data_IF_757185318981
#
_entry.id   IF_757185318981
#
_cell.length_a   1.000
_cell.length_b   1.000
_cell.length_c   1.000
_cell.angle_alpha   90.00
_cell.angle_beta   90.00
_cell.angle_gamma   90.00
#
_symmetry.space_group_name_H-M   'P 1'
#
loop_
_entity.id
_entity.type
_entity.pdbx_description
1 polymer ?
#
# COMPACT_ATOMS: atom_id res chain seq x y z
N UNK A 1 14.74 4.83 -8.51
CA UNK A 1 15.62 5.44 -9.32
C UNK A 1 15.57 5.87 -10.34
N UNK A 2 14.65 5.82 -11.38
CA UNK A 2 14.40 6.29 -12.65
C UNK A 2 14.42 7.54 -12.72
N UNK A 3 13.33 8.21 -11.89
CA UNK A 3 12.06 9.70 -11.53
C UNK A 3 13.46 10.27 -11.21
N UNK A 4 14.48 9.90 -10.07
CA UNK A 4 15.85 10.69 -9.41
C UNK A 4 16.92 11.06 -10.65
N UNK A 5 17.11 9.74 -11.38
CA UNK A 5 18.08 10.04 -12.49
C UNK A 5 17.62 10.75 -13.57
N UNK A 6 15.96 11.03 -14.20
CA UNK A 6 15.56 12.31 -14.97
C UNK A 6 16.01 13.67 -13.85
N UNK A 7 15.23 14.16 -12.55
CA UNK A 7 15.35 15.26 -11.99
C UNK A 7 16.54 15.19 -11.98
N UNK A 8 17.68 14.63 -11.78
CA UNK A 8 18.84 14.54 -12.01
C UNK A 8 19.81 15.51 -13.14
N UNK A 9 19.36 15.63 -14.24
CA UNK A 9 19.24 15.83 -15.39
C UNK A 9 18.29 17.49 -15.52
N UNK A 10 17.03 17.36 -14.62
CA UNK A 10 16.39 18.92 -15.48
C UNK A 10 16.39 19.92 -14.72
N UNK A 11 16.66 19.20 -13.30
CA UNK A 11 17.22 20.70 -12.46
C UNK A 11 18.39 21.23 -13.04
N UNK A 12 18.14 22.73 -13.01
CA UNK A 12 19.03 23.55 -13.21
C UNK A 12 20.27 23.73 -12.20
N UNK A 13 19.79 23.48 -10.62
CA UNK A 13 20.91 23.38 -9.52
C UNK A 13 21.74 22.62 -10.01
N UNK A 14 23.30 22.59 -9.70
CA UNK A 14 23.92 22.03 -9.55
C UNK A 14 23.73 20.63 -8.11
N UNK A 15 23.57 21.67 -7.30
CA UNK A 15 23.14 20.87 -6.41
C UNK A 15 22.33 19.84 -6.21
N UNK A 16 21.09 20.22 -6.06
CA UNK A 16 19.82 19.42 -6.71
C UNK A 16 19.99 18.48 -7.73
N UNK A 17 20.93 18.71 -8.58
CA UNK A 17 21.47 17.34 -9.50
C UNK A 17 22.39 16.70 -8.65
N UNK A 18 23.10 17.06 -8.15
CA UNK A 18 24.00 15.93 -7.44
C UNK A 18 23.12 15.28 -6.64
N UNK A 19 22.44 15.82 -5.44
CA UNK A 19 21.25 15.08 -4.57
C UNK A 19 20.78 14.04 -5.05
N UNK A 20 20.00 14.73 -6.62
CA UNK A 20 19.35 13.58 -7.18
C UNK A 20 19.91 12.57 -7.45
N UNK A 21 21.24 13.08 -8.20
CA UNK A 21 22.23 11.71 -8.86
C UNK A 21 22.47 10.44 -7.51
N UNK A 22 22.73 10.89 -6.28
CA UNK A 22 23.26 10.18 -5.03
C UNK A 22 21.97 9.28 -4.70
N UNK A 23 20.91 10.03 -4.63
CA UNK A 23 19.54 9.50 -4.19
C UNK A 23 19.07 7.83 -5.54
N UNK A 24 19.12 8.95 -6.94
CA UNK A 24 19.05 7.94 -8.03
C UNK A 24 20.14 6.15 -7.60
N UNK A 25 20.95 6.26 -7.27
CA UNK A 25 22.28 5.50 -7.17
C UNK A 25 21.63 4.63 -5.85
N UNK A 26 21.30 5.12 -4.86
CA UNK A 26 20.82 4.82 -3.21
C UNK A 26 19.20 3.63 -3.89
N UNK A 27 18.50 4.23 -4.88
CA UNK A 27 17.39 3.67 -4.99
C UNK A 27 17.50 2.33 -6.31
N UNK A 28 18.45 2.73 -7.06
CA UNK A 28 19.07 1.58 -7.37
C UNK A 28 19.92 0.23 -6.69
N UNK A 29 20.83 0.67 -5.68
CA UNK A 29 20.97 -0.13 -4.81
C UNK A 29 19.83 -1.11 -3.89
N UNK A 30 18.82 -0.25 -3.50
CA UNK A 30 17.80 -0.65 -2.89
C UNK A 30 17.41 -2.00 -3.54
N UNK A 31 16.81 -1.23 -4.76
CA UNK A 31 15.74 -2.42 -5.69
C UNK A 31 16.73 -3.70 -5.83
N UNK A 32 18.26 -3.54 -6.32
CA UNK A 32 19.10 -4.44 -6.00
C UNK A 32 19.47 -5.87 -4.89
N UNK A 33 19.61 -4.95 -4.01
CA UNK A 33 19.64 -5.62 -2.42
C UNK A 33 18.21 -6.52 -1.68
N UNK A 34 16.93 -5.90 -2.47
CA UNK A 34 15.97 -6.37 -2.27
C UNK A 34 15.45 -7.70 -3.11
N UNK A 35 16.08 -7.97 -4.28
CA UNK A 35 16.03 -9.04 -5.04
C UNK A 35 17.21 -9.71 -4.30
N UNK A 36 18.18 -9.42 -4.11
CA UNK A 36 18.95 -10.82 -3.38
C UNK A 36 19.06 -10.90 -2.27
N UNK A 37 18.08 -9.83 -1.40
CA UNK A 37 17.25 -10.27 0.25
C UNK A 37 16.17 -11.40 0.02
N UNK A 38 15.72 -11.38 -1.15
CA UNK A 38 14.23 -12.12 -0.91
C UNK A 38 14.70 -13.19 -2.16
N UNK A 39 15.80 -13.86 -2.70
CA UNK A 39 16.23 -14.57 -3.57
C UNK A 39 16.27 -15.80 -3.18
N UNK A 40 16.53 -15.80 -1.74
CA UNK A 40 16.46 -17.25 -1.18
C UNK A 40 15.01 -17.66 -1.01
N UNK A 41 14.23 -16.77 -0.14
CA UNK A 41 12.79 -17.15 0.22
C UNK A 41 12.20 -17.54 -1.13
N UNK A 42 12.39 -16.95 -2.19
CA UNK A 42 11.48 -17.14 -4.08
C UNK A 42 12.30 -19.17 -4.51
N UNK A 43 12.91 -19.02 -3.68
CA UNK A 43 13.35 -21.02 -3.27
C UNK A 43 12.44 -21.61 -2.79
N UNK A 44 11.84 -21.33 -1.70
CA UNK A 44 11.33 -22.09 -0.85
C UNK A 44 9.91 -21.72 -0.32
N UNK A 45 9.05 -20.72 -0.79
CA UNK A 45 8.13 -20.16 -1.01
C UNK A 45 7.46 -19.70 -1.99
N UNK A 46 6.33 -19.40 -2.49
CA UNK A 46 5.66 -19.46 -3.58
C UNK A 46 5.36 -17.63 -3.91
N UNK A 47 4.72 -17.03 -5.39
CA UNK A 47 4.24 -16.14 -5.44
C UNK A 47 5.19 -15.09 -5.89
N UNK A 48 6.62 -15.28 -4.93
CA UNK A 48 7.92 -14.68 -5.24
C UNK A 48 8.80 -14.80 -6.58
N UNK A 49 8.12 -15.44 -7.53
CA UNK A 49 9.01 -15.88 -9.09
C UNK A 49 9.16 -14.64 -10.16
N UNK A 50 8.10 -14.31 -10.28
CA UNK A 50 8.10 -13.11 -11.12
C UNK A 50 7.83 -11.49 -11.06
N UNK A 51 7.95 -11.17 -9.97
CA UNK A 51 7.67 -9.63 -9.35
C UNK A 51 7.60 -8.93 -10.17
N UNK A 52 8.83 -8.67 -11.45
CA UNK A 52 8.50 -7.71 -12.20
C UNK A 52 7.36 -7.21 -13.33
N UNK A 53 7.09 -8.84 -13.80
CA UNK A 53 5.90 -9.16 -14.60
C UNK A 53 4.52 -8.99 -13.90
N UNK A 54 4.47 -9.56 -12.67
CA UNK A 54 3.61 -9.14 -11.36
C UNK A 54 2.95 -7.65 -11.44
N UNK A 55 4.03 -6.96 -11.18
CA UNK A 55 4.11 -5.43 -11.15
C UNK A 55 3.16 -4.68 -11.65
N UNK A 56 3.59 -5.45 -13.52
CA UNK A 56 2.75 -4.68 -14.42
C UNK A 56 1.25 -4.69 -15.01
N UNK A 57 0.86 -6.15 -14.18
CA UNK A 57 -0.40 -7.02 -14.67
C UNK A 57 -1.60 -6.90 -13.66
N UNK A 58 -0.61 -7.42 -12.20
CA UNK A 58 -1.60 -8.24 -11.23
C UNK A 58 -2.69 -6.84 -10.91
N UNK A 59 -3.59 -7.44 -10.03
CA UNK A 59 -5.01 -5.82 -10.17
C UNK A 59 -4.28 -5.27 -8.95
N UNK A 60 -4.01 -5.67 -7.77
CA UNK A 60 -3.70 -5.18 -6.45
C UNK A 60 -2.18 -4.29 -6.31
N UNK A 61 -1.61 -4.52 -7.54
CA UNK A 61 -0.05 -4.02 -7.61
C UNK A 61 -0.26 -2.96 -8.86
N UNK A 62 -1.17 -3.20 -9.17
CA UNK A 62 -1.76 -1.52 -10.26
C UNK A 62 -1.72 -0.41 -9.05
N UNK A 63 -2.10 -0.79 -7.83
CA UNK A 63 -2.48 0.17 -6.63
C UNK A 63 -0.67 1.04 -6.54
N UNK A 64 0.37 0.45 -6.20
CA UNK A 64 1.64 0.85 -6.12
C UNK A 64 1.89 1.52 -7.57
N UNK A 65 2.13 0.77 -8.43
CA UNK A 65 2.45 1.61 -9.79
C UNK A 65 1.50 2.36 -10.43
N UNK A 66 0.48 2.10 -10.14
CA UNK A 66 0.21 3.93 -10.73
C UNK A 66 0.17 4.99 -9.79
N UNK A 67 0.54 4.86 -8.82
CA UNK A 67 1.02 6.04 -7.53
C UNK A 67 2.73 6.52 -8.47
N UNK A 68 3.32 5.40 -8.48
CA UNK A 68 4.71 5.99 -9.00
C UNK A 68 4.55 6.52 -10.32
N UNK A 69 3.74 5.97 -10.93
CA UNK A 69 3.20 5.90 -12.77
C UNK A 69 3.10 7.65 -12.47
N UNK A 70 1.97 8.11 -12.10
CA UNK A 70 1.49 9.68 -12.01
C UNK A 70 2.35 10.37 -11.02
N UNK A 71 3.76 9.93 -10.26
CA UNK A 71 4.23 10.91 -10.09
C UNK A 71 5.77 11.12 -11.64
N UNK A 72 5.74 10.24 -11.56
CA UNK A 72 6.87 10.09 -12.97
C UNK A 72 6.81 10.79 -14.15
N UNK A 73 5.68 10.45 -14.39
CA UNK A 73 4.43 11.49 -15.35
C UNK A 73 4.27 12.91 -15.30
N UNK A 74 4.64 13.34 -13.87
CA UNK A 74 4.08 14.83 -13.42
C UNK A 74 5.66 15.77 -13.84
N UNK A 75 5.68 16.57 -13.46
CA UNK A 75 6.61 17.81 -13.52
C UNK A 75 8.09 18.03 -12.67
N UNK A 76 9.44 17.72 -13.12
CA UNK A 76 10.25 17.39 -11.58
C UNK A 76 9.76 17.86 -10.00
N UNK A 77 9.34 19.34 -10.31
CA UNK A 77 8.85 19.91 -8.82
C UNK A 77 7.92 19.01 -8.03
N UNK A 78 6.45 18.76 -9.13
CA UNK A 78 5.58 18.10 -8.57
C UNK A 78 6.32 16.56 -7.99
N UNK A 79 7.37 15.82 -8.85
CA UNK A 79 7.61 14.39 -8.29
C UNK A 79 8.75 14.54 -7.41
N UNK A 80 9.83 15.87 -6.93
CA UNK A 80 10.38 15.75 -5.87
C UNK A 80 9.09 15.95 -4.74
N UNK A 81 8.41 16.74 -4.53
CA UNK A 81 7.09 16.93 -3.60
C UNK A 81 6.85 15.51 -3.19
N UNK A 82 6.19 14.46 -4.26
CA UNK A 82 5.60 13.21 -3.94
C UNK A 82 6.30 12.52 -3.34
N UNK A 83 7.36 12.46 -3.57
CA UNK A 83 8.30 11.19 -3.49
C UNK A 83 9.14 11.35 -2.60
N UNK A 84 9.97 12.63 -2.40
CA UNK A 84 11.08 12.87 -1.89
C UNK A 84 10.46 13.54 -0.19
N UNK A 85 9.47 14.51 -0.47
CA UNK A 85 8.73 14.87 0.71
C UNK A 85 7.56 14.37 1.54
N UNK A 86 6.47 14.23 0.26
CA UNK A 86 5.37 13.29 1.20
C UNK A 86 5.05 11.42 1.15
N UNK A 87 6.28 11.23 0.16
CA UNK A 87 6.73 9.68 0.34
C UNK A 87 7.73 9.30 1.51
N UNK A 88 8.79 9.91 0.95
CA UNK A 88 9.76 9.69 1.65
C UNK A 88 10.64 10.44 3.02
N UNK A 89 9.43 11.53 3.89
CA UNK A 89 9.30 12.47 4.44
C UNK A 89 8.58 11.88 5.61
N UNK A 90 7.39 12.13 4.82
CA UNK A 90 5.98 12.46 5.99
C UNK A 90 5.58 10.19 6.37
N UNK A 91 5.88 10.11 4.76
CA UNK A 91 5.28 8.84 5.22
C UNK A 91 6.14 7.60 5.89
N UNK A 92 7.17 7.76 5.58
CA UNK A 92 8.34 6.63 5.31
C UNK A 92 8.37 5.94 6.00
N UNK A 93 7.86 6.13 7.54
CA UNK A 93 8.13 5.69 8.97
C UNK A 93 7.13 4.51 8.56
N UNK A 94 5.64 4.92 8.52
CA UNK A 94 4.57 3.80 7.72
C UNK A 94 4.50 2.92 7.20
N UNK A 95 5.78 2.91 6.07
CA UNK A 95 6.60 1.80 5.27
C UNK A 95 7.98 1.24 5.92
N UNK A 96 8.40 1.91 6.41
CA UNK A 96 10.05 1.58 6.56
C UNK A 96 10.11 0.58 8.05
N UNK A 97 9.16 1.04 8.91
CA UNK A 97 9.27 0.24 10.31
C UNK A 97 8.26 -0.69 10.35
N UNK A 98 6.99 -0.88 10.22
CA UNK A 98 6.37 -2.50 9.83
C UNK A 98 6.93 -3.29 9.05
N UNK A 99 7.82 -3.03 8.38
CA UNK A 99 8.52 -3.89 7.34
C UNK A 99 9.59 -4.70 8.55
N UNK A 100 10.68 -3.96 8.63
CA UNK A 100 11.97 -4.09 9.24
C UNK A 100 11.60 -4.97 10.57
N UNK A 101 11.14 -3.74 11.29
CA UNK A 101 10.40 -4.49 12.90
C UNK A 101 9.20 -5.28 12.85
N UNK A 102 8.80 -5.90 11.55
CA UNK A 102 8.30 -6.90 11.70
C UNK A 102 9.14 -7.94 11.19
N UNK A 103 10.23 -8.03 10.37
CA UNK A 103 11.12 -9.29 10.12
C UNK A 103 11.46 -9.74 11.79
N UNK A 104 12.14 -8.59 12.11
CA UNK A 104 12.63 -8.44 13.81
C UNK A 104 11.84 -9.62 14.48
N UNK A 105 10.71 -8.92 14.83
CA UNK A 105 10.07 -9.83 15.69
C UNK A 105 9.80 -11.29 15.08
N UNK A 106 9.82 -11.70 13.90
CA UNK A 106 9.45 -12.83 13.28
C UNK A 106 10.82 -13.45 12.52
N UNK A 107 12.02 -13.14 13.07
CA UNK A 107 13.23 -13.74 13.01
C UNK A 107 13.56 -13.80 11.28
N UNK A 108 13.34 -12.97 10.60
CA UNK A 108 13.84 -12.86 9.26
C UNK A 108 15.17 -11.80 9.42
N UNK A 109 16.28 -12.58 9.33
CA UNK A 109 17.48 -11.91 9.37
C UNK A 109 17.87 -11.51 8.12
N UNK A 110 17.47 -11.60 6.94
CA UNK A 110 17.68 -10.96 5.85
C UNK A 110 17.00 -9.66 5.76
N UNK A 111 15.53 -9.11 5.88
CA UNK A 111 15.46 -8.06 5.53
C UNK A 111 15.68 -7.23 6.87
N UNK A 112 15.72 -8.02 7.90
CA UNK A 112 15.99 -6.93 9.13
C UNK A 112 17.35 -5.82 8.40
N UNK A 113 18.47 -7.44 8.19
CA UNK A 113 20.11 -6.71 7.89
C UNK A 113 19.73 -5.97 6.77
N UNK A 114 18.92 -6.00 6.03
CA UNK A 114 18.82 -5.07 4.45
C UNK A 114 18.38 -3.86 5.29
N UNK A 115 16.93 -3.78 6.24
CA UNK A 115 16.63 -2.63 7.12
C UNK A 115 17.88 -1.99 7.65
N UNK A 116 18.55 -2.57 8.62
CA UNK A 116 19.78 -1.75 8.96
C UNK A 116 20.66 -0.98 8.22
N UNK A 117 21.28 -1.87 7.11
CA UNK A 117 21.60 -1.18 6.23
C UNK A 117 21.15 0.01 5.37
N UNK A 118 19.99 0.21 4.72
CA UNK A 118 19.49 1.08 4.25
C UNK A 118 19.24 2.30 5.21
N UNK A 119 19.20 1.92 6.51
CA UNK A 119 18.68 2.99 7.66
C UNK A 119 19.72 5.00 6.95
N UNK A 120 21.01 4.33 6.89
CA UNK A 120 21.95 5.62 6.40
C UNK A 120 21.77 6.13 5.09
N UNK A 121 21.09 5.81 4.20
CA UNK A 121 20.62 6.07 3.11
C UNK A 121 19.20 7.22 3.14
N UNK A 122 18.40 6.07 4.29
CA UNK A 122 16.63 6.72 4.25
C UNK A 122 17.47 8.23 4.52
N UNK A 123 18.12 8.29 5.81
CA UNK A 123 18.35 9.48 6.37
C UNK A 123 18.72 10.51 5.69
N UNK A 124 19.27 9.95 4.70
CA UNK A 124 19.68 11.17 3.55
C UNK A 124 18.63 11.87 2.29
N UNK A 125 18.04 10.48 2.12
CA UNK A 125 16.37 11.18 1.72
C UNK A 125 15.52 11.66 2.41
N UNK A 126 15.40 11.42 3.29
CA UNK A 126 14.49 12.43 4.30
C UNK A 126 14.97 13.59 4.40
N UNK A 127 16.47 13.79 4.78
CA UNK A 127 16.92 14.98 4.76
C UNK A 127 16.74 15.81 3.23
N UNK A 128 16.67 15.37 2.13
CA UNK A 128 16.57 16.08 0.69
C UNK A 128 15.16 16.34 0.50
N UNK A 129 13.97 15.61 0.85
CA UNK A 129 12.96 15.34 1.06
C UNK A 129 12.46 17.02 1.93
N UNK A 130 12.95 17.07 3.02
CA UNK A 130 12.92 18.65 3.92
C UNK A 130 13.15 19.60 3.38
N UNK A 131 14.68 19.46 2.88
CA UNK A 131 15.17 20.79 2.43
C UNK A 131 14.58 21.42 1.14
N UNK A 132 13.83 20.09 0.32
CA UNK A 132 13.74 20.85 -1.05
C UNK A 132 11.92 21.24 -1.11
N UNK A 133 11.62 20.92 0.22
CA UNK A 133 10.00 21.45 0.03
C UNK A 133 10.37 23.21 0.72
N UNK A 134 11.05 23.03 1.84
CA UNK A 134 11.68 24.84 2.06
C UNK A 134 12.26 25.13 1.30
N UNK A 135 13.10 24.97 0.11
CA UNK A 135 14.03 25.80 -0.75
C UNK A 135 12.81 26.20 -1.62
N UNK A 136 11.68 25.21 -2.26
CA UNK A 136 10.68 25.76 -3.55
C UNK A 136 10.11 26.47 -2.70
N UNK A 137 8.80 26.73 -1.80
CA UNK A 137 8.38 27.60 -0.60
C UNK A 137 8.60 28.75 -0.83
N UNK A 138 10.03 28.70 -0.04
CA UNK A 138 10.91 30.48 0.08
C UNK A 138 11.32 31.09 -1.34
N UNK A 139 11.47 29.66 -2.73
CA UNK A 139 11.60 30.74 -3.92
C UNK A 139 11.17 31.98 -4.71
N UNK A 140 9.47 31.74 -4.35
CA UNK A 140 8.83 33.12 -4.32
C UNK A 140 7.11 32.53 -3.70
N UNK A 141 6.34 33.42 -3.73
CA UNK A 141 5.22 33.15 -2.85
C UNK A 141 4.23 32.92 -3.95
N UNK A 142 4.31 32.66 -5.15
CA UNK A 142 3.30 32.00 -6.12
C UNK A 142 2.78 29.87 -5.85
N UNK A 143 4.27 30.28 -5.37
CA UNK A 143 4.75 28.29 -5.35
C UNK A 143 4.26 27.74 -3.82
N UNK A 144 3.83 28.48 -2.87
CA UNK A 144 2.85 28.12 -1.73
C UNK A 144 1.51 27.22 -1.92
N UNK A 145 0.86 27.99 -2.72
CA UNK A 145 -0.96 27.66 -2.84
C UNK A 145 -0.46 25.99 -4.29
N UNK A 146 0.94 26.16 -5.03
CA UNK A 146 1.38 25.09 -6.08
C UNK A 146 1.29 23.58 -4.81
N UNK A 147 2.51 24.00 -4.94
CA UNK A 147 3.59 22.89 -3.67
C UNK A 147 1.91 22.58 -2.52
N UNK A 148 1.59 23.24 -1.83
CA UNK A 148 0.23 22.65 -0.80
C UNK A 148 -0.83 21.88 -1.97
N UNK A 149 -0.94 22.24 -3.11
CA UNK A 149 -1.92 21.39 -3.95
C UNK A 149 -1.32 20.13 -3.85
N UNK A 150 0.01 19.82 -4.32
CA UNK A 150 0.99 19.15 -4.56
C UNK A 150 0.95 18.02 -3.54
N UNK A 151 1.34 18.57 -2.10
CA UNK A 151 1.28 18.11 -0.85
C UNK A 151 -0.08 17.44 -0.10
N UNK A 152 -1.27 17.96 -0.74
CA UNK A 152 -3.08 17.96 -0.27
C UNK A 152 -3.10 16.33 -1.45
N UNK A 153 -2.15 16.34 -3.21
CA UNK A 153 -2.60 14.97 -3.60
C UNK A 153 -1.85 14.41 -2.90
N UNK A 154 -0.35 14.20 -2.74
CA UNK A 154 0.63 12.83 -3.00
C UNK A 154 0.47 12.47 -1.58
N UNK A 155 0.13 13.19 -0.46
CA UNK A 155 -0.47 12.39 0.77
C UNK A 155 -1.24 11.71 0.96
N UNK A 156 -2.22 12.24 0.54
CA UNK A 156 -3.55 11.30 -0.15
C UNK A 156 -3.28 9.53 -0.78
N UNK A 157 -2.63 10.29 -1.88
CA UNK A 157 -2.13 9.14 -2.85
C UNK A 157 -1.44 8.01 -1.91
N UNK A 158 -0.13 8.42 -1.45
CA UNK A 158 0.90 7.64 -0.46
C UNK A 158 0.14 6.88 0.37
N UNK A 159 -0.82 7.81 1.40
CA UNK A 159 -1.71 6.98 2.52
C UNK A 159 -2.48 5.72 1.93
N UNK A 160 -3.19 5.92 0.71
CA UNK A 160 -3.92 4.89 -0.29
C UNK A 160 -3.18 3.55 -0.52
N UNK A 161 -1.96 3.58 -0.95
CA UNK A 161 -0.94 2.55 -1.03
C UNK A 161 -0.62 1.99 0.38
N UNK A 162 -0.19 2.63 1.57
CA UNK A 162 0.38 2.35 2.72
C UNK A 162 -1.35 1.42 3.53
N UNK A 163 -2.08 1.67 2.75
CA UNK A 163 -3.36 0.69 2.79
C UNK A 163 -2.84 -1.20 2.76
N UNK A 164 -1.75 -0.83 1.85
CA UNK A 164 -1.40 -2.69 1.97
C UNK A 164 -0.37 -2.73 2.69
N UNK A 165 -0.01 -1.84 3.56
CA UNK A 165 1.08 -1.94 4.85
C UNK A 165 0.40 -2.01 6.22
N UNK A 166 -1.11 -1.44 6.27
CA UNK A 166 -1.89 -1.93 7.53
C UNK A 166 -2.60 -3.44 7.16
N UNK A 167 -2.28 -3.95 5.91
CA UNK A 167 -2.86 -5.16 6.51
C UNK A 167 -2.23 -5.97 6.62
N UNK A 168 -0.87 -5.82 5.76
CA UNK A 168 0.28 -6.65 6.06
C UNK A 168 0.49 -6.37 7.95
N UNK A 169 1.19 -5.46 8.62
CA UNK A 169 1.36 -5.15 9.33
C UNK A 169 0.68 -6.22 10.30
N UNK A 170 -1.00 -5.69 10.73
CA UNK A 170 -1.61 -6.52 11.69
C UNK A 170 -2.40 -7.82 11.25
N UNK A 171 -2.47 -7.90 9.86
CA UNK A 171 -2.56 -9.34 9.82
C UNK A 171 -1.84 -10.47 9.57
N UNK A 172 -0.40 -9.88 8.29
CA UNK A 172 0.34 -10.80 7.76
C UNK A 172 1.41 -10.97 8.80
N UNK A 173 1.81 -10.35 9.67
CA UNK A 173 3.35 -10.54 10.54
C UNK A 173 2.53 -11.78 11.75
N UNK A 174 2.97 -13.04 11.58
CA UNK A 174 2.56 -14.13 13.02
C UNK A 174 2.85 -13.37 14.40
N UNK A 175 3.82 -12.41 14.46
CA UNK A 175 4.13 -11.22 16.12
C UNK A 175 4.01 -9.80 15.35
N UNK A 176 3.11 -8.66 15.81
CA UNK A 176 3.19 -7.88 15.11
C UNK A 176 3.06 -7.20 16.28
N UNK A 177 4.27 -6.17 16.27
CA UNK A 177 5.28 -5.19 17.22
C UNK A 177 4.39 -4.07 17.57
N UNK A 178 3.42 -3.13 16.69
CA UNK A 178 2.67 -2.50 17.20
C UNK A 178 1.19 -2.80 16.01
N UNK A 179 0.25 -2.28 15.96
CA UNK A 179 -0.58 -1.92 15.57
C UNK A 179 -0.39 -0.80 14.13
N UNK A 180 -1.26 -0.92 13.60
CA UNK A 180 -1.58 -0.08 12.22
C UNK A 180 -1.97 1.47 12.72
N UNK A 181 -2.89 1.15 13.62
CA UNK A 181 -3.42 2.59 14.76
C UNK A 181 -2.39 3.43 15.49
N UNK A 182 -1.54 2.84 16.23
CA UNK A 182 -0.46 3.25 17.22
C UNK A 182 0.87 3.43 15.83
N UNK A 183 0.93 2.80 15.08
CA UNK A 183 2.13 3.59 13.99
C UNK A 183 1.82 4.40 13.36
N UNK A 184 0.30 5.35 13.27
CA UNK A 184 -0.16 6.28 12.36
C UNK A 184 -0.22 7.33 13.46
N UNK A 185 -0.66 7.08 15.21
CA UNK A 185 -0.48 8.08 15.94
C UNK A 185 0.95 8.59 16.30
N UNK A 186 1.91 7.65 16.33
CA UNK A 186 3.39 8.10 16.40
C UNK A 186 3.97 8.79 14.77
N UNK A 187 3.87 8.12 14.09
CA UNK A 187 4.35 8.58 13.26
C UNK A 187 3.76 9.57 12.09
N UNK A 188 2.72 9.63 11.86
CA UNK A 188 1.74 10.38 11.41
C UNK A 188 1.01 11.66 12.08
N UNK A 189 0.49 11.69 13.22
CA UNK A 189 -0.15 12.25 13.91
C UNK A 189 0.97 13.15 15.06
N UNK A 190 1.71 12.55 15.91
CA UNK A 190 2.52 13.01 16.26
C UNK A 190 4.25 13.94 15.63
N UNK A 191 4.57 12.84 15.23
CA UNK A 191 5.45 13.20 13.84
C UNK A 191 5.34 14.03 13.13
N UNK A 192 4.15 14.08 11.69
CA UNK A 192 4.19 14.71 11.20
C UNK A 192 3.35 15.96 11.96
N UNK A 193 2.63 15.83 12.84
CA UNK A 193 1.89 16.98 13.40
C UNK A 193 3.27 18.47 13.81
N UNK A 194 4.30 17.78 14.39
CA UNK A 194 5.15 18.54 14.86
C UNK A 194 5.80 19.29 13.46
N UNK A 195 6.20 18.42 12.45
CA UNK A 195 6.45 18.69 11.26
C UNK A 195 5.86 20.03 10.78
N UNK A 196 4.60 19.82 10.74
CA UNK A 196 3.79 20.96 9.83
C UNK A 196 3.49 22.40 10.92
N UNK A 197 3.85 22.13 12.22
CA UNK A 197 3.61 22.86 13.40
C UNK A 197 5.15 24.13 12.73
N UNK A 198 6.61 23.48 12.14
CA UNK A 198 7.73 24.31 11.65
C UNK A 198 6.98 24.78 10.71
N UNK A 199 6.84 23.89 9.90
CA UNK A 199 6.43 24.36 8.40
C UNK A 199 5.28 25.53 8.38
N UNK A 200 4.69 25.96 9.36
CA UNK A 200 3.49 27.04 9.32
C UNK A 200 4.26 28.49 9.08
N UNK A 201 5.31 27.99 9.58
CA UNK A 201 6.16 29.35 9.40
C UNK A 201 6.41 30.33 7.79
N UNK A 202 6.20 29.09 6.90
CA UNK A 202 5.95 29.39 5.72
C UNK A 202 4.80 29.01 4.49
N UNK A 203 3.70 29.17 5.99
CA UNK A 203 2.27 29.06 4.92
C UNK A 203 1.62 27.72 4.90
N UNK A 204 2.25 26.77 4.95
CA UNK A 204 2.31 25.37 4.90
C UNK A 204 1.51 24.86 5.58
N UNK A 205 0.39 23.71 5.75
CA UNK A 205 -0.34 23.30 6.72
C UNK A 205 -0.87 21.88 6.57
N UNK A 206 -1.25 21.71 7.32
CA UNK A 206 -1.20 20.39 7.18
C UNK A 206 -2.12 19.68 6.08
N UNK A 207 -1.76 18.05 5.44
CA UNK A 207 -2.56 18.21 3.96
C UNK A 207 -4.23 17.32 4.13
N UNK A 208 -4.74 18.22 3.19
CA UNK A 208 -5.94 18.13 3.41
C UNK A 208 -6.19 16.21 3.88
N UNK A 209 -7.48 16.32 4.10
CA UNK A 209 -7.87 14.98 4.35
C UNK A 209 -7.32 14.21 5.20
N UNK A 210 -5.57 15.21 5.90
CA UNK A 210 -5.15 14.45 7.03
C UNK A 210 -6.26 13.45 8.20
N UNK A 211 -7.31 14.18 8.81
CA UNK A 211 -8.52 14.04 9.42
C UNK A 211 -9.37 12.70 9.04
N UNK A 212 -9.88 12.54 7.75
CA UNK A 212 -10.12 11.27 7.51
C UNK A 212 -9.24 10.18 7.34
N UNK A 213 -7.88 10.95 6.97
CA UNK A 213 -7.23 9.65 7.40
C UNK A 213 -6.73 9.03 8.49
N UNK A 214 -6.76 9.88 9.73
CA UNK A 214 -6.65 9.77 11.04
C UNK A 214 -8.04 8.87 11.46
N UNK A 215 -8.96 9.23 10.83
CA UNK A 215 -10.17 8.14 11.37
C UNK A 215 -10.21 6.99 11.07
N UNK A 216 -9.78 7.09 9.94
CA UNK A 216 -9.48 5.75 9.10
C UNK A 216 -8.79 5.08 9.64
N UNK A 217 -7.54 5.04 10.55
CA UNK A 217 -6.54 4.38 10.78
C UNK A 217 -6.99 3.38 11.96
N UNK A 218 -8.44 3.37 12.71
CA UNK A 218 -9.03 2.37 13.01
C UNK A 218 -9.73 1.31 12.58
N UNK A 219 -9.86 1.85 11.33
CA UNK A 219 -10.44 1.15 10.42
C UNK A 219 -9.74 -0.21 9.28
N UNK A 220 -8.66 0.62 8.31
CA UNK A 220 -7.78 0.56 7.53
C UNK A 220 -7.39 -0.54 7.28
N UNK A 221 -6.64 -1.45 7.83
CA UNK A 221 -6.10 -2.61 8.00
C UNK A 221 -7.07 -3.29 8.04
N UNK A 222 -8.11 -3.65 8.36
CA UNK A 222 -9.09 -4.92 8.59
C UNK A 222 -10.34 -4.92 7.01
N UNK A 223 -10.42 -3.25 6.83
CA UNK A 223 -11.00 -3.34 5.29
C UNK A 223 -10.11 -4.00 3.96
N UNK A 224 -8.56 -3.32 4.16
CA UNK A 224 -8.13 -3.85 3.26
C UNK A 224 -7.96 -5.23 3.36
N UNK A 225 -7.48 -5.49 4.54
CA UNK A 225 -7.09 -7.38 4.63
C UNK A 225 -8.27 -8.36 4.64
N UNK A 226 -9.64 -7.48 4.83
CA UNK A 226 -10.49 -8.05 4.01
C UNK A 226 -10.90 -8.30 2.67
N UNK A 227 -10.72 -7.45 1.98
CA UNK A 227 -10.63 -7.13 0.69
C UNK A 227 -9.81 -8.39 -0.01
N UNK A 228 -8.17 -8.28 0.86
CA UNK A 228 -7.49 -9.47 0.49
C UNK A 228 -7.28 -10.86 0.09
N UNK A 229 -8.27 -11.16 1.59
CA UNK A 229 -8.94 -12.16 2.12
C UNK A 229 -9.86 -12.79 0.96
N UNK A 230 -11.01 -12.12 0.26
CA UNK A 230 -11.82 -12.47 -0.45
C UNK A 230 -11.36 -12.98 -1.73
N UNK A 231 -10.49 -11.75 -2.59
CA UNK A 231 -9.74 -12.21 -3.87
C UNK A 231 -8.77 -12.53 -3.84
N UNK A 232 -8.08 -13.16 -2.89
CA UNK A 232 -6.33 -14.10 -2.56
C UNK A 232 -6.33 -14.94 -3.84
N UNK A 233 -7.52 -15.51 -4.08
CA UNK A 233 -7.57 -16.55 -5.61
C UNK A 233 -6.84 -15.89 -6.63
N UNK A 234 -7.50 -14.45 -6.24
CA UNK A 234 -6.21 -13.83 -7.45
C UNK A 234 -5.19 -12.88 -7.31
N UNK A 235 -4.74 -13.07 -6.07
CA UNK A 235 -3.26 -12.93 -5.43
C UNK A 235 -2.28 -13.66 -5.69
N UNK A 236 -0.41 -12.98 -5.46
CA UNK A 236 0.23 -13.32 -5.65
C UNK A 236 0.75 -13.76 -3.92
N UNK A 237 -0.18 -14.22 -2.95
CA UNK A 237 -0.27 -14.88 -1.50
C UNK A 237 -1.10 -14.79 -1.11
N UNK A 238 -1.10 -15.94 -0.11
CA UNK A 238 -2.19 -16.50 0.39
C UNK A 238 -2.27 -15.86 1.61
N UNK A 239 -3.84 -15.86 2.32
CA UNK A 239 -4.63 -15.24 3.57
C UNK A 239 -5.57 -16.07 4.18
N UNK A 240 -5.57 -15.93 5.43
CA UNK A 240 -6.31 -17.04 6.30
C UNK A 240 -7.44 -15.97 7.05
N UNK A 241 -7.74 -16.96 7.76
CA UNK A 241 -8.29 -16.36 9.15
C UNK A 241 -7.58 -15.75 10.15
N UNK A 242 -7.53 -14.87 10.71
CA UNK A 242 -6.70 -14.42 12.02
C UNK A 242 -7.19 -15.54 13.08
N UNK A 243 -6.04 -16.10 13.69
CA UNK A 243 -5.89 -16.91 15.29
C UNK A 243 -7.57 -16.03 15.96
N UNK A 244 -7.68 -16.85 16.98
CA UNK A 244 -8.45 -16.23 18.29
C UNK A 244 -7.32 -15.61 18.92
N UNK A 245 -6.46 -15.93 19.02
CA UNK A 245 -4.96 -14.99 19.74
C UNK A 245 -4.79 -13.83 19.15
N UNK A 246 -4.73 -13.82 17.62
CA UNK A 246 -4.71 -12.54 16.69
C UNK A 246 -5.82 -11.66 16.64
N UNK A 247 -7.07 -12.14 16.81
CA UNK A 247 -8.73 -11.74 16.97
C UNK A 247 -8.70 -10.74 18.71
N UNK A 248 -7.98 -11.44 19.31
CA UNK A 248 -7.81 -10.80 20.62
C UNK A 248 -6.95 -9.81 20.86
N UNK A 249 -5.70 -9.79 20.12
CA UNK A 249 -4.94 -9.12 20.22
C UNK A 249 -5.69 -7.81 19.14
N UNK A 250 -6.22 -7.67 18.16
CA UNK A 250 -7.37 -7.08 17.72
C UNK A 250 -8.30 -6.18 18.46
N UNK A 251 -8.76 -6.99 19.21
CA UNK A 251 -9.22 -6.49 20.06
C UNK A 251 -9.61 -5.34 21.22
N UNK A 252 -7.52 -5.96 21.40
CA UNK A 252 -6.85 -4.72 22.89
C UNK A 252 -6.26 -3.94 21.95
N UNK A 253 -5.85 -3.68 20.58
CA UNK A 253 -5.30 -2.77 19.75
C UNK A 253 -6.64 -1.68 19.11
N UNK A 254 -7.54 -2.12 18.44
CA UNK A 254 -8.74 -1.33 18.24
C UNK A 254 -10.28 -1.65 19.01
N UNK A 255 -10.22 -1.27 20.36
CA UNK A 255 -11.50 -1.43 21.23
C UNK A 255 -12.65 -0.90 20.65
N UNK A 256 -12.48 0.53 20.40
CA UNK A 256 -13.42 1.16 19.63
C UNK A 256 -14.52 0.31 18.28
N UNK A 257 -13.32 -0.28 17.83
CA UNK A 257 -14.06 -1.19 16.33
C UNK A 257 -14.30 -2.73 16.08
N UNK A 258 -13.22 -3.23 16.61
CA UNK A 258 -13.49 -4.66 16.22
C UNK A 258 -13.63 -6.00 16.55
N UNK A 259 -14.48 -5.52 17.51
CA UNK A 259 -15.39 -6.10 18.37
C UNK A 259 -16.62 -5.96 17.54
N UNK A 260 -16.98 -4.57 17.31
CA UNK A 260 -18.03 -4.25 17.13
C UNK A 260 -18.56 -4.42 15.41
N UNK A 261 -17.59 -4.24 14.84
CA UNK A 261 -18.00 -4.40 13.30
C UNK A 261 -17.00 -5.25 12.40
N UNK A 262 -15.85 -6.38 13.12
CA UNK A 262 -14.69 -7.18 11.98
C UNK A 262 -14.75 -8.21 13.07
N UNK A 263 -14.53 -8.59 14.19
CA UNK A 263 -14.81 -9.84 14.54
C UNK A 263 -15.86 -10.78 14.44
N UNK A 264 -17.47 -10.51 14.50
CA UNK A 264 -18.14 -10.83 14.07
C UNK A 264 -18.23 -11.58 12.57
N UNK A 265 -17.54 -10.59 11.50
CA UNK A 265 -17.46 -11.26 10.16
C UNK A 265 -16.45 -11.92 10.27
N UNK A 266 -15.71 -12.13 10.73
CA UNK A 266 -14.09 -13.35 10.99
C UNK A 266 -14.62 -14.46 11.60
N UNK A 267 -15.54 -14.53 12.76
CA UNK A 267 -16.30 -15.54 13.33
C UNK A 267 -17.34 -16.19 12.33
N UNK A 268 -18.36 -15.79 11.80
CA UNK A 268 -19.35 -15.78 10.45
C UNK A 268 -18.32 -16.94 9.54
N UNK A 269 -16.90 -16.12 9.09
CA UNK A 269 -16.37 -16.81 8.23
C UNK A 269 -15.68 -18.07 8.20
N UNK A 270 -15.01 -18.01 10.21
CA UNK A 270 -14.41 -19.18 10.64
C UNK A 270 -15.77 -20.74 10.40
N UNK A 271 -16.72 -20.35 10.95
CA UNK A 271 -17.95 -21.07 10.83
C UNK A 271 -18.32 -21.78 9.16
N UNK A 272 -17.92 -20.68 8.20
CA UNK A 272 -18.01 -21.32 6.99
C UNK A 272 -17.22 -22.14 6.62
N UNK A 273 -15.49 -21.89 6.50
CA UNK A 273 -14.73 -22.72 6.70
C UNK A 273 -14.87 -24.13 7.27
N UNK A 274 -15.20 -24.30 8.49
CA UNK A 274 -15.47 -25.29 9.11
C UNK A 274 -16.43 -26.57 8.30
N UNK A 275 -17.54 -25.50 7.56
CA UNK A 275 -18.37 -26.18 6.74
C UNK A 275 -18.17 -26.34 5.29
N UNK A 276 -16.45 -26.11 5.13
CA UNK A 276 -15.57 -26.53 3.71
C UNK A 276 -16.37 -25.45 2.50
N UNK A 277 -16.92 -24.32 3.08
CA UNK A 277 -17.39 -23.23 2.63
C UNK A 277 -16.52 -21.87 2.63
N UNK A 278 -15.28 -22.27 2.75
CA UNK A 278 -14.12 -20.76 2.53
C UNK A 278 -14.64 -19.94 1.57
N UNK A 279 -15.05 -18.54 2.09
CA UNK A 279 -15.50 -17.55 0.75
C UNK A 279 -14.63 -16.89 0.43
N UNK A 280 -14.63 -17.08 -0.98
CA UNK A 280 -13.93 -16.21 -1.99
C UNK A 280 -15.39 -15.47 -2.87
N UNK A 281 -14.57 -14.20 -2.66
CA UNK A 281 -15.72 -13.33 -4.14
C UNK A 281 -15.67 -13.55 -5.63
N UNK A 282 -16.47 -14.26 -6.16
CA UNK A 282 -16.59 -14.63 -7.61
C UNK A 282 -16.07 -13.24 -8.70
N UNK A 283 -17.02 -12.07 -8.17
CA UNK A 283 -17.45 -11.11 -8.97
C UNK A 283 -16.51 -9.60 -9.00
N UNK A 284 -15.68 -9.45 -9.65
CA UNK A 284 -14.36 -8.83 -10.27
C UNK A 284 -14.76 -6.94 -9.50
N UNK A 285 -14.59 -6.52 -8.09
CA UNK A 285 -14.60 -5.24 -7.94
C UNK A 285 -14.46 -3.87 -8.72
N UNK A 286 -15.64 -2.89 -7.96
CA UNK A 286 -15.46 -1.59 -8.92
C UNK A 286 -14.07 -1.03 -7.96
N UNK A 287 -13.49 -0.93 -9.19
CA UNK A 287 -12.27 0.24 -8.96
C UNK A 287 -11.98 1.80 -8.78
N UNK A 288 -11.23 2.29 -7.50
CA UNK A 288 -11.28 3.98 -7.91
C UNK A 288 -10.58 4.26 -9.14
N UNK A 289 -10.71 5.44 -9.97
CA UNK A 289 -10.45 5.45 -11.17
C UNK A 289 -8.98 6.49 -10.82
N UNK A 290 -8.76 6.61 -9.42
CA UNK A 290 -7.42 7.30 -9.06
C UNK A 290 -6.64 6.20 -8.21
N UNK A 291 -6.67 5.89 -7.16
CA UNK A 291 -5.88 5.13 -6.39
C UNK A 291 -6.11 3.67 -6.63
N UNK A 292 -6.79 3.31 -7.53
CA UNK A 292 -6.95 1.84 -7.90
C UNK A 292 -7.38 0.46 -7.12
N UNK A 293 -7.76 0.80 -5.94
CA UNK A 293 -8.03 0.19 -4.56
C UNK A 293 -9.36 -0.13 -5.08
N UNK A 294 -9.99 -1.48 -4.88
CA UNK A 294 -11.39 -1.33 -4.70
C UNK A 294 -12.36 -0.65 -3.88
N UNK A 295 -13.42 -0.42 -4.20
CA UNK A 295 -14.38 0.81 -3.29
C UNK A 295 -14.86 -0.29 -2.11
N UNK A 296 -13.82 -0.66 -0.56
CA UNK A 296 -13.63 -1.02 0.44
C UNK A 296 -14.11 0.11 1.20
N UNK A 297 -13.88 1.42 1.28
CA UNK A 297 -13.60 2.50 2.08
C UNK A 297 -14.98 2.89 2.48
N UNK A 298 -15.30 3.15 4.07
CA UNK A 298 -16.66 3.93 4.15
C UNK A 298 -16.64 5.17 5.19
N UNK A 299 -17.50 6.25 5.49
CA UNK A 299 -17.85 7.32 5.69
C UNK A 299 -17.37 7.08 6.91
N UNK A 300 -16.09 6.77 7.22
CA UNK A 300 -15.71 7.21 9.18
C UNK A 300 -15.16 8.27 9.73
N UNK A 301 -14.45 9.08 8.93
CA UNK A 301 -14.62 10.75 9.00
C UNK A 301 -15.89 11.21 9.29
N UNK A 302 -17.54 10.98 8.66
CA UNK A 302 -18.68 11.46 8.85
C UNK A 302 -19.35 10.50 9.84
N UNK A 303 -18.67 9.18 10.84
CA UNK A 303 -19.53 8.80 12.12
C UNK A 303 -20.16 7.63 11.43
N UNK A 304 -20.35 7.20 9.97
CA UNK A 304 -21.04 6.10 9.27
C UNK A 304 -20.03 5.00 9.01
N UNK A 305 -19.56 4.50 9.56
CA UNK A 305 -18.72 3.19 9.12
C UNK A 305 -19.06 1.77 8.66
N UNK A 306 -20.35 1.75 8.36
CA UNK A 306 -21.16 0.84 7.56
C UNK A 306 -21.75 1.64 5.86
N UNK A 307 -21.60 3.16 5.86
CA UNK A 307 -21.39 3.44 4.57
C UNK A 307 -20.92 4.02 3.70
N UNK A 308 -20.57 3.00 2.63
CA UNK A 308 -19.45 2.85 1.54
C UNK A 308 -19.39 4.65 1.29
N UNK A 309 -17.95 4.93 1.31
CA UNK A 309 -17.73 6.37 1.01
C UNK A 309 -17.64 6.83 -0.76
N UNK A 310 -18.11 5.78 -1.83
CA UNK A 310 -18.11 6.03 -3.00
C UNK A 310 -18.68 7.26 -3.41
N UNK A 311 -17.70 7.82 -4.55
CA UNK A 311 -17.93 8.96 -5.34
C UNK A 311 -18.25 8.85 -6.40
N UNK A 312 -18.65 9.92 -7.16
CA UNK A 312 -19.06 9.98 -8.71
C UNK A 312 -18.11 11.09 -9.14
N UNK A 313 -17.50 11.16 -10.65
CA UNK A 313 -17.04 12.54 -11.06
C UNK A 313 -17.38 12.32 -12.73
N UNK A 314 -17.05 13.37 -12.95
CA UNK A 314 -18.07 13.26 -14.84
C UNK A 314 -16.91 13.93 -15.72
N UNK A 315 -16.67 13.82 -16.73
CA UNK A 315 -15.79 14.25 -17.51
C UNK A 315 -15.85 13.89 -18.46
N UNK A 316 -16.02 14.89 -19.84
CA UNK A 316 -16.44 14.64 -21.53
C UNK A 316 -17.62 14.18 -21.82
N UNK A 317 -18.70 13.77 -20.61
CA UNK A 317 -19.85 13.04 -20.55
C UNK A 317 -19.46 11.30 -19.81
N UNK A 318 -18.39 11.02 -19.77
CA UNK A 318 -18.21 9.74 -18.59
C UNK A 318 -18.26 10.07 -17.99
N UNK A 319 -18.71 8.64 -16.89
CA UNK A 319 -18.46 8.44 -15.76
C UNK A 319 -17.39 7.46 -15.16
N UNK A 320 -16.92 8.49 -13.87
CA UNK A 320 -15.41 7.79 -13.11
C UNK A 320 -15.83 7.73 -11.72
N UNK A 321 -15.43 6.79 -11.07
CA UNK A 321 -15.81 6.42 -9.57
C UNK A 321 -14.83 6.43 -8.85
N UNK A 322 -15.09 6.82 -7.60
CA UNK A 322 -13.46 7.37 -6.85
C UNK A 322 -14.38 6.80 -5.50
N UNK A 323 -13.38 6.41 -4.78
CA UNK A 323 -13.43 5.82 -3.11
C UNK A 323 -13.78 6.76 -2.37
N UNK A 324 -13.54 8.35 -2.26
CA UNK A 324 -13.41 8.83 -1.47
C UNK A 324 -13.33 10.32 -1.64
N UNK A 325 -13.80 11.31 -0.89
CA UNK A 325 -13.61 12.82 -1.48
C UNK A 325 -12.43 13.39 -2.01
N UNK A 326 -11.49 12.94 -1.16
CA UNK A 326 -10.16 12.62 -1.63
C UNK A 326 -9.73 12.66 -3.05
N UNK A 327 -9.88 11.04 -3.07
CA UNK A 327 -9.76 11.07 -4.63
C UNK A 327 -10.51 11.34 -5.84
N UNK A 328 -11.91 11.84 -5.53
CA UNK A 328 -12.82 12.77 -6.16
C UNK A 328 -11.96 13.79 -6.51
N UNK A 329 -11.09 14.48 -5.28
CA UNK A 329 -10.90 15.78 -5.62
C UNK A 329 -9.80 15.50 -6.53
N UNK A 330 -8.65 15.12 -6.05
CA UNK A 330 -8.02 14.56 -6.96
C UNK A 330 -8.12 14.49 -8.80
N UNK A 331 -9.34 13.37 -8.60
CA UNK A 331 -9.58 13.10 -10.15
C UNK A 331 -10.00 14.90 -10.94
N UNK A 332 -11.05 15.08 -10.29
CA UNK A 332 -11.34 16.45 -10.60
C UNK A 332 -10.50 17.36 -11.03
N UNK A 333 -9.37 17.39 -10.35
CA UNK A 333 -7.94 18.66 -10.77
C UNK A 333 -7.28 18.25 -12.17
N UNK A 334 -7.40 16.93 -12.26
CA UNK A 334 -6.37 16.82 -13.22
C UNK A 334 -7.39 15.18 -14.19
N UNK A 335 -8.82 15.39 -14.42
CA UNK A 335 -9.26 14.28 -15.20
C UNK A 335 -9.24 14.07 -16.41
N UNK A 336 -7.85 14.43 -17.38
CA UNK A 336 -7.41 14.22 -18.00
C UNK A 336 -6.11 13.23 -18.03
N UNK A 337 -5.46 13.58 -16.74
CA UNK A 337 -4.07 12.84 -16.37
C UNK A 337 -5.08 11.38 -16.15
N UNK A 338 -6.28 11.22 -15.57
CA UNK A 338 -6.80 9.86 -14.67
C UNK A 338 -7.83 9.32 -15.46
N UNK A 339 -8.54 9.91 -16.40
CA UNK A 339 -9.06 9.21 -17.28
C UNK A 339 -8.39 8.21 -18.05
N UNK A 340 -6.88 8.75 -18.56
CA UNK A 340 -5.90 6.96 -18.61
C UNK A 340 -5.48 6.34 -18.10
N UNK A 341 -5.80 5.60 -17.01
CA UNK A 341 -5.73 5.07 -15.86
C UNK A 341 -6.00 3.49 -16.52
N UNK A 342 -4.66 2.88 -16.50
CA UNK A 342 -4.92 1.06 -16.92
C UNK A 342 -5.63 0.59 -15.20
N UNK A 343 -7.06 0.63 -15.40
CA UNK A 343 -7.40 -0.09 -14.35
C UNK A 343 -7.69 -2.05 -14.71
N UNK A 344 -7.20 -2.42 -13.71
CA UNK A 344 -7.28 -3.69 -14.01
C UNK A 344 -8.30 -4.84 -14.72
N UNK A 345 -9.28 -4.15 -13.77
CA UNK A 345 -11.17 -4.81 -14.03
C UNK A 345 -11.40 -4.86 -14.95
N UNK A 346 -10.97 -3.30 -15.41
CA UNK A 346 -11.85 -2.70 -16.56
C UNK A 346 -10.69 -3.59 -17.74
N UNK A 347 -9.64 -3.73 -17.71
CA UNK A 347 -8.98 -4.23 -18.90
C UNK A 347 -9.25 -6.19 -19.23
N UNK A 348 -9.55 -6.40 -17.86
CA UNK A 348 -9.73 -7.73 -18.15
C UNK A 348 -11.12 -8.16 -18.57
N UNK A 349 -12.34 -7.12 -18.55
CA UNK A 349 -13.60 -6.85 -19.11
C UNK A 349 -13.53 -6.53 -20.53
N UNK A 350 -12.24 -5.76 -21.18
CA UNK A 350 -11.86 -5.44 -22.53
C UNK A 350 -11.55 -6.66 -23.25
N UNK A 351 -11.09 -7.68 -22.46
CA UNK A 351 -10.19 -8.81 -23.00
C UNK A 351 -8.60 -8.43 -23.54
N UNK A 352 -8.27 -7.42 -23.04
CA UNK A 352 -6.44 -6.72 -22.95
C UNK A 352 -5.84 -7.92 -21.79
N UNK A 353 -6.37 -9.30 -20.79
CA UNK A 353 -5.77 -9.81 -19.50
C UNK A 353 -5.75 -11.07 -20.43
N UNK A 354 -5.18 -11.36 -21.49
CA UNK A 354 -5.18 -12.87 -21.77
C UNK A 354 -6.26 -13.84 -22.29
N UNK A 355 -7.54 -13.71 -21.50
CA UNK A 355 -8.85 -14.22 -22.02
C UNK A 355 -9.88 -14.12 -20.94
N UNK A 356 -11.10 -14.44 -21.05
CA UNK A 356 -12.23 -14.57 -20.30
C UNK A 356 -12.36 -14.96 -18.77
N UNK A 357 -11.88 -15.83 -18.90
CA UNK A 357 -11.70 -16.95 -17.94
C UNK A 357 -10.35 -16.52 -16.76
N UNK A 358 -11.03 -16.47 -15.71
CA UNK A 358 -10.13 -16.15 -14.60
C UNK A 358 -8.81 -16.76 -14.49
N UNK A 359 -8.87 -18.45 -14.79
CA UNK A 359 -7.39 -19.22 -14.99
C UNK A 359 -6.43 -18.66 -16.08
N UNK A 360 -7.32 -18.05 -17.55
CA UNK A 360 -6.35 -17.58 -18.32
C UNK A 360 -5.95 -15.89 -17.94
N UNK A 361 -6.60 -15.22 -17.48
CA UNK A 361 -5.95 -13.79 -16.27
C UNK A 361 -5.04 -14.54 -15.41
N UNK A 362 -5.20 -15.78 -14.65
CA UNK A 362 -3.95 -15.71 -13.68
C UNK A 362 -3.09 -16.69 -14.63
N UNK A 363 -3.02 -17.21 -15.42
CA UNK A 363 -1.82 -17.43 -16.59
C UNK A 363 -1.28 -16.05 -17.26
N UNK A 364 -1.97 -15.20 -17.66
CA UNK A 364 -1.36 -14.22 -18.34
C UNK A 364 -0.65 -13.19 -17.04
N UNK A 365 -0.93 -13.33 -15.57
CA UNK A 365 0.21 -13.50 -14.68
C UNK A 365 1.00 -13.98 -14.16
N UNK A 366 1.34 -15.09 -15.08
CA UNK A 366 2.38 -15.84 -14.56
C UNK A 366 1.87 -16.76 -13.27
N UNK A 367 0.95 -16.79 -12.71
CA UNK A 367 0.62 -17.59 -11.72
C UNK A 367 0.63 -19.28 -11.78
N UNK A 368 1.39 -19.71 -10.92
CA UNK A 368 1.72 -21.12 -10.91
C UNK A 368 0.31 -21.21 -9.61
N UNK A 369 -0.56 -22.73 -9.61
CA UNK A 369 -1.37 -23.14 -9.03
C UNK A 369 -1.44 -22.69 -7.19
N UNK A 370 -0.10 -22.96 -6.95
CA UNK A 370 0.06 -22.46 -5.44
C UNK A 370 0.37 -21.14 -4.67
N UNK A 371 0.22 -20.09 -5.79
CA UNK A 371 0.55 -18.98 -5.89
C UNK A 371 -0.51 -18.39 -4.75
N UNK A 372 -1.54 -18.66 -4.77
CA UNK A 372 -2.83 -17.87 -4.20
C UNK A 372 -4.12 -18.82 -3.25
N UNK A 373 -5.11 -17.94 -2.77
CA UNK A 373 -5.79 -18.20 -1.74
C UNK A 373 -5.60 -18.25 -0.40
N UNK A 374 -5.80 -19.64 0.07
CA UNK A 374 -5.92 -19.79 1.64
C UNK A 374 -4.74 -20.22 1.53
N UNK A 375 -4.21 -19.65 2.88
CA UNK A 375 -2.74 -20.47 3.44
C UNK A 375 -2.93 -21.89 3.89
N UNK A 376 -3.78 -22.16 5.14
CA UNK A 376 -3.85 -23.33 5.58
C UNK A 376 -3.91 -24.45 4.08
N UNK A 377 -2.90 -25.87 4.85
CA UNK A 377 -3.19 -26.43 3.50
C UNK A 377 -2.67 -26.08 1.76
N UNK A 378 -1.94 -25.08 2.22
CA UNK A 378 -0.89 -24.51 0.96
C UNK A 378 0.06 -25.28 0.63
N UNK A 379 0.80 -25.28 -0.09
CA UNK A 379 2.38 -25.91 -0.61
C UNK A 379 2.78 -25.12 0.37
N UNK A 380 3.50 -24.01 0.77
CA UNK A 380 3.92 -23.24 1.99
C UNK A 380 3.64 -23.72 3.08
N UNK A 381 2.32 -23.87 4.11
CA UNK A 381 1.69 -24.42 4.97
C UNK A 381 2.73 -25.76 5.27
N UNK A 382 1.97 -26.36 4.39
CA UNK A 382 2.75 -28.31 4.31
C UNK A 382 4.08 -28.30 3.98
N UNK A 383 4.95 -26.99 3.73
CA UNK A 383 6.51 -27.18 3.87
C UNK A 383 7.05 -26.47 4.65
N UNK A 384 6.39 -25.63 5.33
CA UNK A 384 6.40 -25.18 6.62
C UNK A 384 6.35 -26.12 7.65
N UNK A 385 5.42 -26.72 7.72
CA UNK A 385 4.93 -27.61 8.90
C UNK A 385 6.06 -29.21 8.74
N UNK A 386 6.51 -29.20 7.49
CA UNK A 386 7.63 -30.10 7.18
C UNK A 386 8.91 -29.86 8.21
N UNK A 387 8.99 -28.67 7.45
CA UNK A 387 10.38 -27.72 8.65
C UNK A 387 10.34 -28.09 9.96
N UNK A 388 9.39 -27.80 10.48
CA UNK A 388 8.92 -28.07 11.76
C UNK A 388 8.95 -29.86 12.30
N UNK A 389 9.01 -30.28 11.97
CA UNK A 389 8.81 -31.85 11.91
C UNK A 389 7.37 -31.93 12.69
N UNK A 390 6.14 -30.77 12.35
CA UNK A 390 5.10 -31.32 12.35
C UNK A 390 4.64 -32.65 11.57
N UNK A 391 3.84 -33.57 11.86
CA UNK A 391 2.76 -34.68 10.62
C UNK A 391 2.15 -33.90 9.90
N UNK A 392 2.35 -34.60 8.84
CA UNK A 392 0.78 -34.35 7.97
C UNK A 392 -0.58 -35.10 8.18
N UNK A 393 -0.82 -35.06 9.20
CA UNK A 393 -2.47 -35.30 9.68
C UNK A 393 -3.05 -34.24 9.26
N UNK A 394 -3.47 -34.05 8.18
CA UNK A 394 -4.69 -33.70 7.31
C UNK A 394 -5.74 -34.91 7.97
N UNK A 395 -6.50 -34.88 8.74
CA UNK A 395 -7.11 -35.69 8.75
C UNK A 395 -8.24 -35.49 7.78
N UNK A 396 -8.64 -36.56 6.83
CA UNK A 396 -9.53 -36.96 6.01
C UNK A 396 -11.20 -36.94 7.01
N UNK A 397 -11.55 -35.40 7.01
CA UNK A 397 -12.97 -35.73 7.79
C UNK A 397 -13.77 -35.98 6.49
N UNK A 398 -14.40 -37.28 6.03
CA UNK A 398 -15.33 -37.32 5.27
C UNK A 398 -16.86 -36.86 4.82
#
# INVERSE_FOLDING_TARGET
HRGYANLARQFSGEGAQIACQMQSIDELRHSQTQIHTLSHYNKHFTGLHDPFHMHDNVWYLSVPKSYFDDARSAGPFEFITSISFAFEYILTNLLFVPFMSGAAHNGDMATVTFGFSAQSDESRHMTLGLEIIKFIVEQHEDNLEIVQGWIDKHFWRAYRVLGLVSAMQDYMLPDSPMSWKEAWDIYFVDNCGALFKDLGRYGLRMPKFHEQATAEAEHLSHQIYFTLYQFSHAAAFQTEIPSKEKMDWLSEKYPNTFDKYYRPRWEMYAEMEKQGKRYFNAGLPQLCQVCQVPMCFTEISKGKPLDLSYRLSEFKGDKFHTCTDACKAIFDHEPEKYSHAWLPVHQIFQGNCGGAEISDVLKNYHFNPEDSGEYKGSADDIAWRATKGESNDIEESA
#
